data_IF_411248768873
#
_entry.id   IF_411248768873
#
_cell.length_a   1.000
_cell.length_b   1.000
_cell.length_c   1.000
_cell.angle_alpha   90.00
_cell.angle_beta   90.00
_cell.angle_gamma   90.00
#
_symmetry.space_group_name_H-M   'P 1'
#
loop_
_entity.id
_entity.type
_entity.pdbx_description
1 polymer ?
#
# COMPACT_ATOMS: atom_id res chain seq x y z
N UNK A 1 -3.24 -0.35 28.34
CA UNK A 1 -3.27 0.13 26.93
C UNK A 1 -4.27 -0.56 26.39
N UNK A 2 -5.71 0.37 26.21
CA UNK A 2 -6.83 -0.43 25.48
C UNK A 2 -6.67 -0.44 23.89
N UNK A 3 -6.92 -1.72 23.15
CA UNK A 3 -6.87 -1.42 22.20
C UNK A 3 -8.02 -0.90 21.28
N UNK A 4 -8.00 -0.31 20.77
CA UNK A 4 -9.24 0.35 19.69
C UNK A 4 -9.32 -0.35 18.67
N UNK A 5 -10.49 -0.88 18.22
CA UNK A 5 -10.64 -1.86 16.97
C UNK A 5 -11.88 -0.73 16.61
N UNK A 6 -10.97 -0.86 15.36
CA UNK A 6 -12.05 -0.02 13.37
C UNK A 6 -12.70 -0.67 12.91
N UNK A 7 -13.28 -0.78 13.21
CA UNK A 7 -14.24 -1.73 12.27
C UNK A 7 -14.03 -1.42 10.43
N UNK A 8 -14.33 -0.26 10.36
CA UNK A 8 -14.54 0.45 9.08
C UNK A 8 -13.45 0.46 8.42
N UNK A 9 -12.24 -0.13 8.89
CA UNK A 9 -10.91 0.06 8.36
C UNK A 9 -11.33 -0.79 6.67
N UNK A 10 -11.99 -1.97 7.10
CA UNK A 10 -11.28 -3.23 5.87
C UNK A 10 -12.03 -1.86 4.42
N UNK A 11 -13.79 -1.10 4.86
CA UNK A 11 -14.41 -0.72 4.08
C UNK A 11 -13.31 0.53 3.35
N UNK A 12 -12.63 1.09 4.46
CA UNK A 12 -11.41 2.02 3.73
C UNK A 12 -10.18 1.54 2.99
N UNK A 13 -10.01 0.50 3.56
CA UNK A 13 -8.88 -0.48 2.62
C UNK A 13 -8.93 -0.79 0.73
N UNK A 14 -10.46 -0.80 0.58
CA UNK A 14 -10.89 -1.02 -0.53
C UNK A 14 -10.85 0.43 -1.76
N UNK A 15 -10.47 1.70 -1.29
CA UNK A 15 -9.53 2.48 -1.37
C UNK A 15 -8.40 3.12 -1.96
N UNK A 16 -7.61 1.78 -0.79
CA UNK A 16 -6.03 1.76 -1.39
C UNK A 16 -5.60 0.03 -1.85
N UNK A 17 -6.81 -0.46 -2.72
CA UNK A 17 -6.57 -1.35 -3.11
C UNK A 17 -6.69 -2.84 -2.73
N UNK A 18 -6.91 -3.18 -0.94
CA UNK A 18 -6.49 -3.76 -0.62
C UNK A 18 -8.34 -4.32 0.20
N UNK A 19 -8.96 -4.53 -0.97
CA UNK A 19 -10.84 -4.95 -0.12
C UNK A 19 -10.23 -6.40 -0.43
N UNK A 20 -9.73 -7.09 -0.93
CA UNK A 20 -9.72 -8.98 -0.77
C UNK A 20 -8.84 -9.05 0.29
N UNK A 21 -8.66 -8.03 1.80
CA UNK A 21 -8.36 -8.25 2.47
C UNK A 21 -9.63 -9.14 3.63
N UNK A 22 -10.42 -9.01 3.33
CA UNK A 22 -12.04 -9.21 4.11
C UNK A 22 -12.15 -10.92 3.48
N UNK A 23 -11.33 -11.28 2.57
CA UNK A 23 -11.92 -12.86 2.00
C UNK A 23 -10.77 -13.59 3.08
N UNK A 24 -9.58 -13.16 3.76
CA UNK A 24 -8.80 -14.04 4.54
C UNK A 24 -9.23 -14.56 5.72
N UNK A 25 -9.37 -15.76 5.54
CA UNK A 25 -9.49 -16.56 7.22
C UNK A 25 -8.69 -17.25 8.25
N UNK A 26 -6.98 -16.72 7.88
CA UNK A 26 -6.15 -17.11 8.77
C UNK A 26 -5.23 -18.16 8.66
N UNK A 27 -5.63 -18.75 6.92
CA UNK A 27 -5.20 -20.28 7.50
C UNK A 27 -3.30 -20.13 7.54
N UNK A 28 -2.69 -19.19 7.39
CA UNK A 28 -1.09 -19.57 7.17
C UNK A 28 -0.34 -19.76 5.99
N UNK A 29 -1.36 -19.85 4.93
CA UNK A 29 -0.05 -20.44 3.93
C UNK A 29 0.73 -19.84 3.08
N UNK A 30 0.33 -18.10 3.57
CA UNK A 30 1.30 -17.33 3.02
C UNK A 30 2.25 -17.25 3.96
N UNK A 31 2.07 -17.28 5.14
CA UNK A 31 3.54 -17.34 6.25
C UNK A 31 4.53 -18.86 5.86
N UNK A 32 4.18 -20.03 5.41
CA UNK A 32 4.81 -21.08 4.76
C UNK A 32 5.78 -20.92 3.52
N UNK A 33 4.92 -19.86 2.93
CA UNK A 33 5.75 -19.80 1.70
C UNK A 33 6.30 -18.30 1.24
N UNK A 34 6.36 -17.34 2.40
CA UNK A 34 7.16 -16.43 2.35
C UNK A 34 8.93 -16.66 2.79
N UNK A 35 9.77 -16.25 2.14
CA UNK A 35 11.16 -16.20 2.61
C UNK A 35 11.43 -15.23 3.67
N UNK A 36 10.37 -13.99 3.76
CA UNK A 36 10.35 -13.14 4.58
C UNK A 36 10.04 -13.55 6.29
N UNK A 37 9.37 -14.91 6.38
CA UNK A 37 8.82 -15.13 7.54
C UNK A 37 9.75 -15.77 8.63
N UNK A 38 10.13 -15.62 9.50
CA UNK A 38 10.27 -16.55 10.71
C UNK A 38 9.69 -16.92 11.61
N UNK A 39 10.22 -17.41 12.71
CA UNK A 39 9.53 -18.06 13.68
C UNK A 39 8.99 -17.44 14.26
N UNK A 40 9.60 -16.13 14.61
CA UNK A 40 9.29 -15.11 15.36
C UNK A 40 7.97 -13.98 14.74
N UNK A 41 8.54 -13.54 13.62
CA UNK A 41 7.77 -12.94 12.69
C UNK A 41 6.74 -13.70 11.61
N UNK A 42 5.79 -13.89 11.73
CA UNK A 42 4.23 -14.60 11.16
C UNK A 42 3.95 -13.70 9.77
N UNK A 43 5.12 -13.70 8.90
CA UNK A 43 4.49 -12.58 7.69
C UNK A 43 4.01 -12.93 6.53
N UNK A 44 3.15 -12.57 5.93
CA UNK A 44 2.97 -11.62 5.69
C UNK A 44 1.21 -11.51 7.16
N UNK A 45 0.67 -12.66 7.47
CA UNK A 45 -0.53 -13.44 8.16
C UNK A 45 -0.75 -12.52 9.21
N UNK A 46 0.24 -12.58 10.08
CA UNK A 46 -0.01 -11.28 11.43
C UNK A 46 -0.64 -9.64 10.79
N UNK A 47 0.21 -9.45 9.84
CA UNK A 47 -0.18 -7.77 9.33
C UNK A 47 -1.29 -7.59 8.92
N UNK A 48 -1.96 -8.73 8.20
CA UNK A 48 -3.34 -8.98 7.47
C UNK A 48 -4.34 -9.11 8.59
N UNK A 49 -3.80 -9.81 9.81
CA UNK A 49 -4.87 -10.15 10.65
C UNK A 49 -5.22 -9.17 11.37
N UNK A 50 -3.95 -8.04 11.81
CA UNK A 50 -4.26 -6.59 12.14
C UNK A 50 -4.64 -5.99 11.52
N UNK A 51 -5.13 -5.61 10.34
CA UNK A 51 -5.95 -5.19 9.33
C UNK A 51 -7.65 -5.41 9.75
N UNK A 52 -7.75 -6.65 9.83
CA UNK A 52 -9.22 -7.59 10.23
C UNK A 52 -9.49 -6.89 10.90
N UNK A 53 -8.88 -6.60 12.15
CA UNK A 53 -9.11 -6.59 13.55
C UNK A 53 -9.25 -5.47 13.82
N UNK A 54 -8.96 -4.18 12.82
CA UNK A 54 -8.85 -2.59 12.98
C UNK A 54 -7.94 -1.96 13.83
N UNK A 55 -6.75 -2.94 14.06
CA UNK A 55 -5.60 -2.47 15.00
C UNK A 55 -4.92 -1.08 14.25
N UNK A 56 -5.57 -0.39 14.08
CA UNK A 56 -4.48 1.05 13.47
C UNK A 56 -3.35 1.57 13.42
N UNK A 57 -3.21 1.24 15.43
CA UNK A 57 -2.61 1.95 15.85
C UNK A 57 -0.95 0.44 15.36
N UNK A 58 -1.24 -0.53 15.42
CA UNK A 58 -0.46 -1.38 15.63
C UNK A 58 0.35 -1.65 13.92
N UNK A 59 -0.86 -1.22 13.21
CA UNK A 59 -0.28 -1.08 11.64
C UNK A 59 0.45 0.09 11.42
N UNK A 60 0.24 0.92 12.08
CA UNK A 60 1.07 2.32 11.54
C UNK A 60 2.77 2.27 11.79
N UNK A 61 2.48 1.31 13.44
CA UNK A 61 3.82 1.26 14.21
C UNK A 61 4.98 -0.07 13.03
N UNK A 62 4.00 -1.09 12.39
CA UNK A 62 4.73 -1.81 11.83
C UNK A 62 5.62 -1.95 10.36
N UNK A 63 7.04 -2.48 11.00
CA UNK A 63 7.67 -2.03 9.42
C UNK A 63 7.30 -3.27 8.72
N UNK A 64 6.49 -3.88 8.84
CA UNK A 64 6.13 -5.23 7.43
C UNK A 64 5.84 -5.14 6.46
N UNK A 65 4.98 -4.26 6.56
CA UNK A 65 4.55 -3.82 4.96
C UNK A 65 5.20 -3.50 4.40
N UNK A 66 6.50 -2.98 4.88
CA UNK A 66 7.51 -1.95 4.11
C UNK A 66 9.17 -2.91 3.51
N UNK A 67 8.75 -4.10 4.37
CA UNK A 67 9.83 -5.37 3.64
C UNK A 67 9.31 -6.50 2.60
N UNK A 68 8.05 -6.13 2.33
CA UNK A 68 7.42 -7.17 1.47
C UNK A 68 8.30 -6.83 0.22
N UNK A 69 8.62 -7.62 -0.59
CA UNK A 69 9.39 -7.52 -1.64
C UNK A 69 8.45 -7.47 -3.17
N UNK A 70 6.85 -7.96 -2.41
CA UNK A 70 5.85 -8.34 -3.85
C UNK A 70 5.87 -9.53 -4.54
N UNK A 71 6.71 -10.54 -4.60
CA UNK A 71 7.17 -11.53 -5.08
C UNK A 71 5.71 -12.40 -5.83
N UNK A 72 4.79 -12.36 -4.99
CA UNK A 72 3.74 -12.87 -5.48
C UNK A 72 3.08 -14.41 -4.79
N UNK A 73 4.12 -15.00 -4.71
CA UNK A 73 4.23 -16.23 -4.13
C UNK A 73 2.65 -16.53 -2.66
N UNK A 74 2.91 -15.49 -2.47
CA UNK A 74 1.56 -15.91 -1.04
C UNK A 74 0.31 -15.49 -1.81
N UNK A 75 0.33 -14.29 -3.12
CA UNK A 75 -1.45 -14.61 -3.74
C UNK A 75 -1.29 -15.85 -4.54
N UNK A 76 -0.16 -16.25 -5.22
CA UNK A 76 -0.54 -17.33 -6.00
C UNK A 76 -1.32 -18.89 -5.27
N UNK A 77 -0.54 -18.19 -3.92
CA UNK A 77 -0.90 -19.83 -3.55
C UNK A 77 -2.20 -19.82 -2.30
N UNK A 78 -2.76 -18.49 -2.37
CA UNK A 78 -3.94 -18.29 -1.40
C UNK A 78 -4.92 -18.94 -1.69
N UNK A 79 -5.66 -19.81 -0.49
CA UNK A 79 -6.85 -21.08 -1.18
C UNK A 79 -7.99 -19.98 -1.15
N UNK A 80 -7.75 -18.72 -0.80
CA UNK A 80 -9.39 -18.12 -0.58
C UNK A 80 -8.93 -16.86 -1.45
N UNK A 81 -8.24 -16.55 -2.65
CA UNK A 81 -7.85 -15.65 -3.60
C UNK A 81 -7.60 -13.94 -2.70
N UNK A 82 -7.19 -14.05 -1.72
CA UNK A 82 -7.06 -12.73 -0.94
C UNK A 82 -6.11 -12.24 -1.19
N UNK A 83 -5.43 -12.34 -2.03
CA UNK A 83 -4.49 -11.64 -2.27
C UNK A 83 -3.67 -10.84 -1.77
N UNK A 84 -2.71 -11.41 -0.59
CA UNK A 84 -1.73 -11.10 0.48
C UNK A 84 -0.82 -10.10 0.39
N UNK A 85 -0.34 -10.38 -1.24
CA UNK A 85 0.76 -9.46 -2.05
C UNK A 85 0.33 -7.90 -1.43
N UNK A 86 -0.99 -7.99 -2.46
CA UNK A 86 -1.57 -6.56 -2.47
C UNK A 86 -2.02 -5.86 -1.30
N UNK A 87 -2.57 -7.11 -0.08
CA UNK A 87 -2.68 -6.56 1.13
C UNK A 87 -1.65 -5.51 1.39
N UNK A 88 -0.62 -6.22 1.53
CA UNK A 88 0.68 -5.53 1.98
C UNK A 88 0.75 -4.26 0.95
N UNK A 89 0.90 -4.31 -0.52
CA UNK A 89 1.16 -2.92 -1.33
C UNK A 89 0.10 -1.86 -0.78
N UNK A 90 -1.81 -2.14 -0.22
CA UNK A 90 -2.55 -1.59 -0.16
C UNK A 90 -2.43 -0.71 1.59
N UNK A 91 -1.49 -1.52 1.83
CA UNK A 91 -1.38 -1.16 3.22
C UNK A 91 -0.37 0.02 3.53
N UNK A 92 0.50 -0.35 2.14
CA UNK A 92 1.64 0.79 2.50
C UNK A 92 1.04 2.35 1.75
N UNK A 93 0.35 2.16 1.10
CA UNK A 93 -0.51 3.18 0.37
C UNK A 93 -1.61 4.06 1.67
N UNK A 94 -2.36 3.01 2.31
CA UNK A 94 -2.72 3.84 3.45
C UNK A 94 -1.79 3.98 4.64
N UNK A 95 -1.05 3.47 5.03
CA UNK A 95 0.32 4.21 6.07
C UNK A 95 0.78 5.13 5.46
N UNK A 96 1.53 5.07 4.10
CA UNK A 96 1.91 6.73 3.68
C UNK A 96 1.03 7.72 3.69
N UNK A 97 -0.62 7.71 3.57
CA UNK A 97 -1.40 8.74 3.88
C UNK A 97 -1.79 8.97 5.43
N UNK A 98 -1.20 7.83 6.26
CA UNK A 98 -1.44 8.92 7.49
C UNK A 98 -0.09 9.26 8.21
N UNK A 99 1.15 8.79 7.39
CA UNK A 99 2.13 9.96 7.71
C UNK A 99 2.60 11.10 6.96
N UNK A 100 1.85 11.19 5.95
CA UNK A 100 1.93 12.42 5.49
C UNK A 100 1.25 13.33 6.08
N UNK A 101 1.28 14.07 6.97
CA UNK A 101 1.13 15.44 7.05
C UNK A 101 0.25 16.58 6.51
N UNK A 102 0.50 16.62 5.22
CA UNK A 102 0.16 17.46 4.76
C UNK A 102 -1.15 17.27 4.01
N UNK A 103 -1.85 15.63 3.60
CA UNK A 103 -2.81 14.91 3.30
C UNK A 103 -2.84 14.99 1.71
N UNK A 104 -1.84 14.92 0.95
CA UNK A 104 -1.85 15.62 -0.13
C UNK A 104 -1.90 13.68 -0.43
N UNK A 105 -0.98 12.87 -0.10
CA UNK A 105 -0.74 11.63 -0.32
C UNK A 105 -2.20 10.67 -0.43
N UNK A 106 -3.28 11.32 0.64
CA UNK A 106 -4.69 10.50 0.73
C UNK A 106 -5.47 11.10 -0.85
N UNK A 107 -5.07 11.81 -1.07
CA UNK A 107 -5.66 12.72 -1.84
C UNK A 107 -5.67 11.93 -3.67
N UNK A 108 -4.20 11.69 -3.83
CA UNK A 108 -3.43 10.62 -4.98
C UNK A 108 -4.00 9.45 -4.78
N UNK A 109 -4.18 9.00 -3.78
CA UNK A 109 -4.45 7.31 -3.08
C UNK A 109 -5.91 7.28 -3.99
N UNK A 110 -6.85 7.99 -3.47
CA UNK A 110 -8.46 8.05 -3.81
C UNK A 110 -9.20 8.58 -4.33
N UNK A 111 -8.15 9.65 -5.44
CA UNK A 111 -8.72 10.18 -6.70
C UNK A 111 -8.05 10.29 -7.94
N UNK A 112 -8.26 9.50 -8.81
CA UNK A 112 -8.12 9.89 -9.93
C UNK A 112 -8.17 10.75 -10.72
N UNK A 113 -8.80 11.72 -10.37
CA UNK A 113 -8.86 13.31 -10.89
C UNK A 113 -7.51 13.92 -10.59
N UNK A 114 -7.48 13.68 -9.14
CA UNK A 114 -6.14 14.32 -8.59
C UNK A 114 -5.01 13.79 -8.97
N UNK A 115 -4.69 12.53 -9.14
CA UNK A 115 -3.65 11.64 -9.78
C UNK A 115 -3.22 12.09 -11.18
N UNK A 116 -4.31 12.16 -12.46
CA UNK A 116 -4.34 12.40 -13.87
C UNK A 116 -3.45 14.26 -13.53
N UNK A 117 -4.36 15.36 -13.02
CA UNK A 117 -4.70 16.12 -13.12
C UNK A 117 -2.63 17.13 -12.25
N UNK A 118 -2.49 16.00 -11.59
CA UNK A 118 -0.83 16.23 -11.19
C UNK A 118 0.10 15.64 -12.10
N UNK A 119 -0.34 14.70 -13.04
CA UNK A 119 0.72 14.09 -13.99
C UNK A 119 1.09 15.23 -14.97
N UNK A 120 -0.42 15.75 -15.52
CA UNK A 120 -0.55 16.74 -16.71
C UNK A 120 0.36 18.70 -15.74
N UNK A 121 0.17 18.70 -14.62
CA UNK A 121 0.32 19.49 -14.26
C UNK A 121 2.16 19.56 -14.22
N UNK A 122 2.89 18.35 -13.66
CA UNK A 122 4.19 17.98 -14.02
C UNK A 122 4.72 18.03 -15.37
N UNK A 123 4.16 17.96 -15.89
CA UNK A 123 4.41 17.16 -17.34
C UNK A 123 4.58 18.97 -18.04
N UNK A 124 3.57 19.64 -17.52
CA UNK A 124 3.14 21.03 -18.45
C UNK A 124 4.82 22.00 -17.67
N UNK A 125 5.09 21.86 -16.41
CA UNK A 125 5.88 22.50 -15.92
C UNK A 125 7.15 22.15 -16.25
N UNK A 126 7.34 20.90 -16.70
CA UNK A 126 8.73 20.33 -17.44
C UNK A 126 8.56 20.72 -18.58
N UNK A 127 7.84 20.46 -19.37
CA UNK A 127 7.72 21.32 -20.55
C UNK A 127 8.18 22.94 -20.80
N UNK A 128 7.20 23.91 -20.06
CA UNK A 128 7.91 24.87 -19.79
C UNK A 128 9.42 25.27 -19.49
N UNK A 129 9.75 24.49 -18.74
CA UNK A 129 11.01 24.83 -18.27
C UNK A 129 12.20 24.50 -19.49
N UNK A 130 11.76 23.39 -20.43
CA UNK A 130 12.89 22.91 -21.38
C UNK A 130 12.04 24.10 -22.34
N UNK A 131 11.28 24.64 -22.43
CA UNK A 131 11.07 25.84 -23.54
C UNK A 131 11.84 27.42 -23.06
N UNK A 132 12.02 27.91 -21.67
CA UNK A 132 12.21 28.76 -21.05
C UNK A 132 13.64 28.14 -20.92
N UNK A 133 14.81 27.13 -20.96
CA UNK A 133 15.83 27.05 -20.34
C UNK A 133 16.52 25.96 -21.61
N UNK A 134 15.96 25.76 -22.68
CA UNK A 134 17.12 25.15 -23.47
C UNK A 134 17.99 26.04 -23.88
N UNK A 135 18.92 25.34 -23.79
CA UNK A 135 20.22 25.67 -24.39
C UNK A 135 20.14 25.58 -26.25
N UNK A 136 21.43 26.17 -26.53
CA UNK A 136 21.52 25.78 -28.17
C UNK A 136 21.25 24.12 -28.44
N UNK A 137 19.78 24.05 -29.39
CA UNK A 137 19.86 22.67 -29.85
C UNK A 137 21.33 22.22 -30.71
N UNK A 138 22.45 21.20 -30.18
CA UNK A 138 23.16 21.35 -31.28
C UNK A 138 22.74 19.93 -32.40
N UNK A 139 21.67 20.28 -33.56
CA UNK A 139 21.58 19.43 -34.59
C UNK A 139 22.81 18.55 -35.84
N UNK A 140 23.84 18.94 -35.28
CA UNK A 140 24.95 19.14 -35.95
C UNK A 140 25.42 17.46 -36.01
#
# INVERSE_FOLDING_TARGET
MSLKVNPDIIKLMGKFGADSASQCFNCGNCTAVCSLSTENIPFPRKTIRYLQLGLTDKLAQSPEPWLCYYCGDCSDTCPRDADPGEVMMGLRRYMTSIYDWTGISKLFYTSKAFEIGSIFVVALLVGLGFLFFHGPMLTD
#
